data_IF_935501115540
#
_entry.id   IF_935501115540
#
_cell.length_a   1.000
_cell.length_b   1.000
_cell.length_c   1.000
_cell.angle_alpha   90.00
_cell.angle_beta   90.00
_cell.angle_gamma   90.00
#
_symmetry.space_group_name_H-M   'P 1'
#
loop_
_entity.id
_entity.type
_entity.pdbx_description
1 polymer ?
#
# COMPACT_ATOMS: atom_id res chain seq x y z
N UNK A 1 34.25 -7.98 -16.41
CA UNK A 1 35.37 -9.32 -16.86
C UNK A 1 36.51 -8.83 -15.99
N UNK A 2 36.84 -9.78 -15.72
CA UNK A 2 38.03 -10.10 -14.54
C UNK A 2 38.36 -11.59 -14.23
N UNK A 3 38.61 -12.28 -15.45
CA UNK A 3 39.51 -13.49 -16.17
C UNK A 3 40.86 -12.99 -14.70
N UNK A 4 41.25 -13.91 -14.26
CA UNK A 4 42.56 -13.35 -13.68
C UNK A 4 43.53 -13.62 -14.79
N UNK A 5 44.44 -12.60 -15.25
CA UNK A 5 45.64 -13.09 -16.38
C UNK A 5 46.83 -14.34 -15.63
N UNK A 6 46.50 -15.39 -16.23
CA UNK A 6 47.53 -16.36 -15.75
C UNK A 6 48.48 -14.97 -16.89
N UNK A 7 49.69 -15.10 -16.44
CA UNK A 7 51.06 -14.48 -16.35
C UNK A 7 51.82 -15.14 -17.34
N UNK A 8 51.97 -15.57 -18.69
CA UNK A 8 52.74 -16.12 -19.56
C UNK A 8 53.06 -15.84 -20.76
N UNK A 9 54.45 -15.17 -20.93
CA UNK A 9 54.03 -14.18 -22.15
C UNK A 9 53.33 -14.48 -23.50
N UNK A 10 52.92 -13.52 -24.63
CA UNK A 10 52.97 -13.51 -25.66
C UNK A 10 51.67 -13.31 -26.41
N UNK A 11 51.29 -12.20 -27.10
CA UNK A 11 50.48 -12.20 -28.23
C UNK A 11 48.94 -12.79 -27.76
N UNK A 12 48.11 -11.40 -27.80
CA UNK A 12 46.66 -11.22 -28.05
C UNK A 12 45.95 -12.29 -28.42
N UNK A 13 45.75 -13.14 -27.30
CA UNK A 13 44.61 -13.94 -27.44
C UNK A 13 43.65 -13.52 -25.76
N UNK A 14 42.21 -13.03 -26.42
CA UNK A 14 41.29 -12.90 -25.28
C UNK A 14 41.15 -14.43 -25.05
N UNK A 15 41.67 -14.88 -23.75
CA UNK A 15 40.90 -16.01 -23.15
C UNK A 15 39.44 -15.75 -22.68
N UNK A 16 38.62 -15.81 -23.99
CA UNK A 16 37.57 -15.98 -22.71
C UNK A 16 37.20 -16.98 -22.09
N UNK A 17 36.45 -16.48 -20.91
CA UNK A 17 36.40 -17.63 -19.77
C UNK A 17 35.24 -18.40 -20.02
N UNK A 18 35.67 -19.38 -19.47
CA UNK A 18 34.31 -20.75 -20.17
C UNK A 18 34.01 -20.22 -19.47
N UNK A 19 31.99 -20.44 -19.80
CA UNK A 19 30.94 -19.93 -19.49
C UNK A 19 29.79 -21.30 -20.41
N UNK A 20 29.88 -22.49 -19.18
CA UNK A 20 29.34 -23.46 -19.66
C UNK A 20 27.95 -23.56 -19.46
N UNK A 21 27.45 -22.78 -19.17
CA UNK A 21 25.72 -23.25 -19.61
C UNK A 21 25.32 -22.16 -20.59
N UNK A 22 26.41 -20.81 -20.53
CA UNK A 22 25.41 -19.22 -21.38
C UNK A 22 25.28 -18.38 -20.63
N UNK A 23 24.86 -18.16 -19.18
CA UNK A 23 24.52 -17.29 -18.18
C UNK A 23 25.10 -15.52 -18.59
N UNK A 24 25.86 -15.61 -19.02
CA UNK A 24 27.18 -14.77 -18.77
C UNK A 24 28.26 -14.73 -17.83
N UNK A 25 27.91 -15.52 -16.88
CA UNK A 25 29.26 -15.65 -16.00
C UNK A 25 30.13 -16.68 -15.98
N UNK A 26 31.13 -16.35 -15.78
CA UNK A 26 32.22 -17.28 -15.93
C UNK A 26 32.39 -18.24 -14.93
N UNK A 27 32.65 -19.24 -15.70
CA UNK A 27 32.90 -20.48 -14.66
C UNK A 27 33.42 -21.06 -13.39
N UNK A 28 34.59 -19.67 -13.37
CA UNK A 28 35.64 -19.25 -12.12
C UNK A 28 35.01 -18.24 -11.04
N UNK A 29 33.72 -17.73 -11.55
CA UNK A 29 33.11 -16.56 -10.73
C UNK A 29 31.31 -17.26 -10.66
N UNK A 30 30.91 -17.95 -10.75
CA UNK A 30 29.45 -19.21 -11.12
C UNK A 30 29.50 -19.90 -10.38
N UNK A 31 29.05 -20.60 -9.26
CA UNK A 31 29.00 -21.72 -7.90
C UNK A 31 28.10 -22.98 -8.95
N UNK A 32 27.43 -22.39 -10.03
CA UNK A 32 26.70 -23.55 -10.98
C UNK A 32 27.20 -23.49 -12.17
N UNK A 33 28.27 -23.55 -12.75
CA UNK A 33 28.92 -23.45 -13.56
C UNK A 33 28.00 -24.61 -15.07
N UNK A 34 26.81 -25.50 -14.67
CA UNK A 34 26.42 -25.58 -15.58
C UNK A 34 24.86 -25.85 -15.47
N UNK A 35 24.00 -24.73 -14.62
CA UNK A 35 23.05 -24.12 -14.61
C UNK A 35 22.76 -22.58 -14.85
N UNK A 36 22.24 -22.22 -16.29
CA UNK A 36 21.93 -20.80 -16.21
C UNK A 36 21.04 -20.24 -16.20
N UNK A 37 20.40 -20.48 -14.70
CA UNK A 37 19.17 -19.69 -14.04
C UNK A 37 20.13 -19.80 -12.75
N UNK A 38 21.10 -20.11 -12.36
CA UNK A 38 21.73 -19.87 -10.92
C UNK A 38 23.65 -19.38 -11.14
N UNK A 39 23.77 -18.44 -11.05
CA UNK A 39 25.45 -17.84 -11.13
C UNK A 39 25.80 -17.63 -9.59
N UNK A 40 25.46 -17.03 -8.90
CA UNK A 40 26.18 -15.82 -7.53
C UNK A 40 25.94 -16.30 -6.47
N UNK A 41 26.44 -16.71 -5.64
CA UNK A 41 25.75 -17.07 -4.23
C UNK A 41 27.38 -16.37 -3.06
N UNK A 42 26.74 -15.29 -2.84
CA UNK A 42 27.71 -14.33 -2.47
C UNK A 42 28.08 -14.64 -0.73
N UNK A 43 27.42 -15.02 -0.04
CA UNK A 43 27.73 -15.36 1.36
C UNK A 43 27.82 -16.63 1.26
N UNK A 44 27.51 -17.31 0.46
CA UNK A 44 27.73 -18.90 0.15
C UNK A 44 27.04 -20.02 1.32
N UNK A 45 25.73 -19.69 1.54
CA UNK A 45 24.91 -20.63 1.85
C UNK A 45 23.50 -21.05 1.20
N UNK A 46 24.35 -21.43 0.05
CA UNK A 46 23.41 -22.29 -1.43
C UNK A 46 22.02 -21.59 -1.97
N UNK A 47 21.78 -20.29 -1.10
CA UNK A 47 20.46 -20.38 -2.22
C UNK A 47 21.50 -18.58 -3.01
N UNK A 48 20.94 -18.52 -4.48
CA UNK A 48 21.15 -17.76 -4.86
C UNK A 48 20.88 -16.41 -5.19
N UNK A 49 21.99 -14.96 -5.34
CA UNK A 49 21.93 -13.82 -4.97
C UNK A 49 20.40 -13.04 -5.73
N UNK A 50 19.83 -13.55 -6.54
CA UNK A 50 18.47 -13.31 -7.41
C UNK A 50 16.81 -13.38 -6.57
N UNK A 51 17.70 -14.53 -6.13
CA UNK A 51 16.10 -15.06 -5.01
C UNK A 51 16.50 -15.33 -3.20
N UNK A 52 17.38 -14.63 -3.00
CA UNK A 52 17.97 -14.58 -1.61
C UNK A 52 18.00 -13.10 -1.06
N UNK A 53 16.86 -12.96 -0.20
CA UNK A 53 16.48 -11.72 0.30
C UNK A 53 17.81 -10.96 1.26
N UNK A 54 18.52 -11.78 1.37
CA UNK A 54 19.94 -11.51 2.53
C UNK A 54 21.61 -12.08 1.47
N UNK A 55 21.88 -11.30 0.79
CA UNK A 55 22.85 -11.74 -0.34
C UNK A 55 24.24 -11.99 0.47
N UNK A 56 24.21 -11.13 1.23
CA UNK A 56 25.33 -11.09 2.18
C UNK A 56 24.97 -12.21 3.88
N UNK A 57 24.33 -12.28 4.16
CA UNK A 57 24.12 -13.29 5.09
C UNK A 57 23.98 -15.14 5.37
N UNK A 58 25.14 -15.51 5.23
CA UNK A 58 24.67 -16.87 5.10
C UNK A 58 24.19 -17.69 5.88
N UNK A 59 23.32 -16.88 7.25
CA UNK A 59 22.38 -17.46 7.99
C UNK A 59 20.96 -16.71 7.95
N UNK A 60 20.59 -16.37 6.91
CA UNK A 60 19.55 -15.59 6.18
C UNK A 60 19.10 -15.79 5.05
N UNK A 61 17.73 -16.35 3.91
CA UNK A 61 17.91 -16.14 3.09
C UNK A 61 16.48 -15.64 2.50
N UNK A 62 15.36 -15.91 3.34
CA UNK A 62 14.00 -15.26 3.06
C UNK A 62 13.47 -13.96 4.37
N UNK A 63 12.73 -13.33 3.45
CA UNK A 63 11.75 -12.14 4.43
C UNK A 63 10.59 -12.66 3.28
N UNK A 64 9.50 -12.87 4.54
CA UNK A 64 8.40 -13.12 4.18
C UNK A 64 7.54 -12.11 3.61
N UNK A 65 7.67 -11.04 4.73
CA UNK A 65 6.82 -9.85 4.53
C UNK A 65 7.55 -8.55 4.20
N UNK A 66 8.82 -8.66 3.97
CA UNK A 66 9.68 -7.90 3.48
C UNK A 66 10.23 -6.40 4.51
N UNK A 67 9.95 -6.95 5.89
CA UNK A 67 10.52 -6.01 7.08
C UNK A 67 12.12 -5.67 6.76
N UNK A 68 12.60 -6.74 6.14
CA UNK A 68 14.06 -6.65 6.62
C UNK A 68 14.82 -7.54 7.89
N UNK A 69 13.96 -8.43 8.46
CA UNK A 69 14.13 -9.23 8.94
C UNK A 69 14.60 -10.42 8.17
N UNK A 70 15.19 -11.35 8.72
CA UNK A 70 15.26 -12.79 7.96
C UNK A 70 14.59 -13.89 8.81
N UNK A 71 13.57 -14.84 7.90
CA UNK A 71 12.62 -15.58 8.58
C UNK A 71 13.38 -17.07 9.35
N UNK A 72 14.84 -17.05 9.17
CA UNK A 72 15.63 -18.10 10.24
C UNK A 72 15.49 -17.59 11.76
N UNK A 73 14.98 -18.42 12.35
CA UNK A 73 15.47 -17.97 13.98
C UNK A 73 16.36 -18.69 14.46
N UNK A 74 16.97 -19.19 13.62
CA UNK A 74 18.75 -18.98 14.49
C UNK A 74 19.33 -18.34 13.74
N UNK A 75 19.36 -17.52 12.89
CA UNK A 75 20.47 -16.63 11.75
C UNK A 75 20.31 -15.32 12.50
N UNK A 76 20.71 -14.36 11.94
CA UNK A 76 20.86 -12.89 12.42
C UNK A 76 19.84 -12.23 12.26
N UNK A 77 19.42 -11.16 13.42
CA UNK A 77 18.56 -10.56 13.31
C UNK A 77 16.78 -11.21 13.03
N UNK A 78 16.84 -12.36 13.48
CA UNK A 78 15.58 -13.31 13.01
C UNK A 78 14.22 -12.45 13.02
N UNK A 79 13.25 -12.33 12.71
CA UNK A 79 11.90 -12.19 12.63
C UNK A 79 11.42 -13.01 13.75
N UNK A 80 10.91 -11.94 14.49
CA UNK A 80 9.91 -12.63 15.75
C UNK A 80 8.42 -12.58 14.75
N UNK A 81 7.41 -12.01 13.70
CA UNK A 81 6.70 -12.15 13.20
C UNK A 81 6.64 -12.13 11.28
N UNK A 82 6.73 -13.01 11.49
CA UNK A 82 6.92 -13.66 9.93
C UNK A 82 5.88 -12.79 9.14
N UNK A 83 4.93 -12.44 8.98
CA UNK A 83 3.62 -12.19 8.62
C UNK A 83 2.99 -10.77 9.08
N UNK A 84 3.77 -9.96 9.71
CA UNK A 84 3.58 -8.75 10.62
C UNK A 84 4.73 -7.54 9.79
N UNK A 85 4.72 -7.07 8.80
CA UNK A 85 5.93 -5.72 8.52
C UNK A 85 6.37 -4.73 9.39
N UNK A 86 5.42 -4.15 10.22
CA UNK A 86 5.74 -3.24 11.20
C UNK A 86 5.92 -3.70 12.22
N UNK A 87 5.61 -5.08 12.89
CA UNK A 87 6.18 -5.31 14.00
C UNK A 87 5.26 -4.62 15.26
N UNK A 88 3.89 -4.58 15.15
CA UNK A 88 2.96 -4.01 16.22
C UNK A 88 2.71 -5.35 17.30
N UNK A 89 2.25 -6.33 16.21
CA UNK A 89 2.24 -7.75 16.88
C UNK A 89 0.53 -7.74 16.09
N UNK A 90 -0.10 -7.06 15.16
CA UNK A 90 -0.89 -7.59 14.33
C UNK A 90 -0.64 -7.58 12.84
N UNK A 91 -0.62 -9.08 12.40
CA UNK A 91 -0.34 -9.51 11.06
C UNK A 91 -0.68 -8.94 10.07
N UNK A 92 -0.24 -8.64 8.78
CA UNK A 92 -0.58 -7.99 7.56
C UNK A 92 -2.05 -7.92 7.48
N UNK A 93 -2.53 -9.40 7.71
CA UNK A 93 -3.81 -10.17 7.16
C UNK A 93 -5.19 -9.05 7.81
N UNK A 94 -4.94 -8.72 9.02
CA UNK A 94 -5.76 -7.81 9.86
C UNK A 94 -5.31 -6.61 10.86
N UNK A 95 -4.46 -6.36 10.05
CA UNK A 95 -4.15 -5.12 10.09
C UNK A 95 -4.50 -3.71 8.88
N UNK A 96 -4.84 -2.96 9.26
CA UNK A 96 -5.32 -2.04 8.21
C UNK A 96 -4.39 -0.52 7.85
N UNK A 97 -2.98 -1.15 8.72
CA UNK A 97 -1.57 0.26 8.35
C UNK A 97 -0.69 -0.78 8.53
N UNK A 98 -0.11 -2.24 7.59
CA UNK A 98 0.88 -2.84 7.91
C UNK A 98 2.18 -2.27 7.37
N UNK A 99 2.15 -0.69 7.72
CA UNK A 99 3.11 -0.35 7.64
C UNK A 99 3.61 0.86 8.60
N UNK A 100 2.81 0.65 9.76
CA UNK A 100 2.39 2.25 10.82
C UNK A 100 2.68 1.22 12.16
N UNK A 101 3.42 0.93 12.50
CA UNK A 101 3.75 0.24 14.34
C UNK A 101 2.63 0.59 15.33
N UNK A 102 2.04 1.87 14.72
CA UNK A 102 1.12 2.38 15.84
C UNK A 102 -0.34 2.54 15.65
N UNK A 103 -0.73 1.89 14.46
CA UNK A 103 -2.22 1.77 14.26
C UNK A 103 -1.97 0.95 13.80
N UNK A 104 -3.29 0.10 13.67
CA UNK A 104 -3.83 -1.26 13.07
C UNK A 104 -5.18 -1.70 12.83
N UNK A 105 -6.19 -0.99 13.56
CA UNK A 105 -7.49 -0.55 13.13
C UNK A 105 -8.06 0.65 12.29
N UNK A 106 -9.22 0.60 11.61
CA UNK A 106 -9.88 1.75 11.21
C UNK A 106 -11.35 1.08 11.08
N UNK A 107 -11.94 1.92 12.28
CA UNK A 107 -13.40 1.30 12.21
C UNK A 107 -14.24 2.20 10.90
N UNK A 108 -14.41 3.07 10.60
CA UNK A 108 -15.31 3.39 9.88
C UNK A 108 -14.41 3.97 8.33
N UNK A 109 -13.32 3.22 7.88
CA UNK A 109 -12.68 3.01 6.99
C UNK A 109 -12.22 4.75 6.55
N UNK A 110 -12.29 5.79 7.15
CA UNK A 110 -11.87 6.94 6.77
C UNK A 110 -10.53 7.23 6.34
N UNK A 111 -9.20 5.68 6.58
CA UNK A 111 -8.01 5.58 6.47
C UNK A 111 -7.35 6.59 7.53
N UNK A 112 -8.09 6.67 8.93
CA UNK A 112 -7.17 7.20 9.63
C UNK A 112 -7.47 6.25 10.93
N UNK A 113 -6.50 6.17 11.56
CA UNK A 113 -6.10 4.62 12.74
C UNK A 113 -6.48 5.17 13.93
N UNK A 114 -7.68 3.93 14.69
CA UNK A 114 -8.41 4.10 15.98
C UNK A 114 -7.38 4.26 16.98
N UNK A 115 -6.23 4.28 17.31
CA UNK A 115 -5.23 4.41 18.35
C UNK A 115 -5.17 6.01 18.39
N UNK A 116 -5.68 6.81 19.52
CA UNK A 116 -5.35 7.99 19.28
C UNK A 116 -4.31 8.71 20.02
N UNK A 117 -3.15 7.42 20.02
CA UNK A 117 -1.86 7.83 20.20
C UNK A 117 -0.51 7.63 19.00
N UNK A 118 -1.79 6.83 18.08
CA UNK A 118 -0.40 6.69 16.96
C UNK A 118 -0.23 7.84 16.10
N UNK A 119 0.22 7.50 14.78
CA UNK A 119 0.09 8.23 13.90
C UNK A 119 -0.90 8.56 13.32
N UNK A 120 -1.47 9.99 12.42
CA UNK A 120 -2.84 10.14 11.94
C UNK A 120 -4.07 9.81 12.81
N UNK A 121 -4.25 9.74 13.40
CA UNK A 121 -5.43 9.31 14.98
C UNK A 121 -6.60 9.74 14.29
N UNK A 122 -7.73 8.97 14.25
CA UNK A 122 -9.08 9.39 13.64
C UNK A 122 -9.56 9.97 15.30
N UNK A 123 -10.02 10.86 15.37
CA UNK A 123 -11.19 11.54 16.50
C UNK A 123 -12.27 11.13 16.82
N UNK A 124 -12.79 10.53 15.71
CA UNK A 124 -14.35 10.39 15.32
C UNK A 124 -14.41 8.78 14.88
N UNK A 125 -14.37 8.00 15.35
CA UNK A 125 -13.99 6.59 15.02
C UNK A 125 -15.66 5.64 14.03
N UNK A 126 -16.62 6.61 14.17
CA UNK A 126 -17.87 6.40 13.40
C UNK A 126 -18.24 7.79 12.81
N UNK A 127 -17.53 8.25 12.41
CA UNK A 127 -17.79 9.19 10.99
C UNK A 127 -16.60 9.57 9.79
N UNK A 128 -17.57 9.05 9.15
CA UNK A 128 -15.99 8.13 7.34
C UNK A 128 -15.60 9.38 6.95
N UNK A 129 -16.68 10.41 7.03
CA UNK A 129 -16.21 12.14 6.40
C UNK A 129 -15.38 13.05 7.24
N UNK A 130 -15.66 12.70 8.79
CA UNK A 130 -15.38 13.89 9.46
C UNK A 130 -16.23 15.31 9.49
N UNK A 131 -17.36 14.98 9.07
CA UNK A 131 -18.22 16.50 8.75
C UNK A 131 -18.87 16.49 10.41
N UNK A 132 -18.49 15.88 11.64
CA UNK A 132 -19.02 15.70 12.63
C UNK A 132 -20.53 15.40 13.28
N UNK A 133 -20.62 14.62 11.94
CA UNK A 133 -22.13 13.51 12.11
C UNK A 133 -21.63 12.64 11.41
N UNK A 134 -22.24 11.82 12.73
CA UNK A 134 -21.50 10.47 13.01
C UNK A 134 -22.32 9.39 11.90
N UNK A 135 -21.87 8.11 11.27
CA UNK A 135 -22.53 7.37 10.12
C UNK A 135 -23.86 7.22 10.34
N UNK A 136 -24.15 6.94 11.21
CA UNK A 136 -25.65 6.08 11.70
C UNK A 136 -26.87 7.02 11.70
N UNK A 137 -26.55 9.01 11.98
CA UNK A 137 -27.15 10.00 11.69
C UNK A 137 -26.94 10.46 10.25
N UNK A 138 -26.17 10.49 9.86
CA UNK A 138 -25.25 10.74 8.56
C UNK A 138 -26.22 9.80 6.95
N UNK A 139 -26.38 10.70 6.58
CA UNK A 139 -27.26 10.49 4.82
C UNK A 139 -26.25 10.24 3.86
N UNK A 140 -25.20 11.38 4.05
CA UNK A 140 -24.09 11.40 2.79
C UNK A 140 -22.87 11.00 3.45
N UNK A 141 -22.48 9.76 4.21
CA UNK A 141 -21.22 9.68 4.91
C UNK A 141 -20.14 9.34 4.13
N UNK A 142 -19.83 10.23 2.88
CA UNK A 142 -18.58 10.20 2.04
C UNK A 142 -18.67 11.60 1.31
N UNK A 143 -19.35 12.27 1.94
CA UNK A 143 -19.85 13.99 1.74
C UNK A 143 -19.46 14.98 2.77
N UNK A 144 -18.26 15.47 3.50
CA UNK A 144 -18.20 16.33 4.28
C UNK A 144 -18.97 17.42 4.25
N UNK A 145 -19.70 17.62 3.29
CA UNK A 145 -20.32 18.85 3.04
C UNK A 145 -21.98 18.73 3.20
N UNK A 146 -22.54 17.76 3.54
CA UNK A 146 -23.65 17.07 3.30
C UNK A 146 -23.76 16.16 4.71
N UNK A 147 -25.25 16.07 5.17
CA UNK A 147 -25.55 15.20 6.89
C UNK A 147 -26.92 14.89 6.46
N UNK A 148 -27.62 15.87 6.36
CA UNK A 148 -29.56 15.41 6.09
C UNK A 148 -29.83 15.91 4.32
N UNK A 149 -30.92 15.07 4.24
CA UNK A 149 -32.02 15.19 2.97
C UNK A 149 -33.53 15.12 3.55
N UNK A 150 -34.29 16.42 4.05
CA UNK A 150 -35.29 16.47 4.67
C UNK A 150 -36.25 15.93 3.99
N UNK A 151 -36.55 16.13 2.56
CA UNK A 151 -38.05 15.70 1.57
C UNK A 151 -37.13 14.18 0.78
N UNK A 152 -36.42 14.08 0.68
CA UNK A 152 -35.90 12.27 0.19
C UNK A 152 -35.78 12.74 -0.89
N UNK A 153 -35.38 13.64 -1.57
CA UNK A 153 -34.72 13.93 -3.24
C UNK A 153 -33.35 13.47 -3.68
N UNK A 154 -32.96 13.29 -2.79
CA UNK A 154 -31.08 12.79 -2.87
C UNK A 154 -30.04 13.70 -2.74
N UNK A 155 -30.72 15.01 -2.89
CA UNK A 155 -30.01 16.40 -2.63
C UNK A 155 -29.52 16.52 -1.19
N UNK A 156 -28.86 17.14 -0.68
CA UNK A 156 -28.53 17.36 0.96
C UNK A 156 -29.08 19.37 1.05
N UNK A 157 -29.28 18.77 2.38
CA UNK A 157 -30.41 19.82 2.92
C UNK A 157 -28.92 21.13 2.93
N UNK A 158 -27.73 21.46 3.02
CA UNK A 158 -26.60 22.44 3.24
C UNK A 158 -26.52 22.79 1.73
N UNK A 159 -27.77 23.88 0.97
CA UNK A 159 -27.01 24.33 -0.31
C UNK A 159 -26.13 24.98 -0.85
N UNK A 160 -24.85 25.18 0.17
CA UNK A 160 -24.01 25.47 0.13
C UNK A 160 -22.61 24.00 -0.63
N UNK A 161 -22.77 23.06 -0.35
CA UNK A 161 -22.64 21.99 0.11
C UNK A 161 -22.14 21.15 -1.78
N UNK A 162 -21.73 20.14 -2.13
CA UNK A 162 -21.73 19.24 -3.08
C UNK A 162 -23.25 18.93 -2.82
N UNK A 163 -23.94 18.73 -4.57
CA UNK A 163 -25.41 18.52 -4.19
C UNK A 163 -26.26 18.71 -3.43
N UNK A 164 -25.89 20.40 -2.87
CA UNK A 164 -26.50 21.29 -2.20
C UNK A 164 -28.22 21.13 -2.67
N UNK A 165 -28.94 21.24 -1.95
CA UNK A 165 -30.80 21.57 -2.17
C UNK A 165 -30.52 22.80 -1.55
N UNK A 166 -31.30 23.70 -2.66
CA UNK A 166 -32.23 24.80 -2.39
C UNK A 166 -33.66 25.26 -2.10
N UNK A 167 -34.32 23.99 -1.76
CA UNK A 167 -35.29 23.38 -1.25
C UNK A 167 -35.62 22.29 -0.77
N UNK A 168 -34.89 22.53 0.25
CA UNK A 168 -34.99 21.06 1.38
C UNK A 168 -36.07 20.89 1.90
N UNK A 169 -37.42 20.98 1.69
CA UNK A 169 -38.88 20.35 1.49
C UNK A 169 -39.91 20.49 0.43
N UNK A 170 -38.38 20.29 -0.68
CA UNK A 170 -39.79 20.11 -1.70
C UNK A 170 -39.05 19.10 -2.95
N UNK A 171 -39.23 17.71 -2.97
CA UNK A 171 -38.73 16.80 -2.98
C UNK A 171 -39.20 16.61 -5.04
N UNK A 172 -39.14 17.37 -5.04
CA UNK A 172 -39.81 18.19 -6.87
C UNK A 172 -38.32 19.24 -7.22
N UNK A 173 -37.88 19.73 -6.34
CA UNK A 173 -36.78 20.41 -6.95
C UNK A 173 -35.70 20.85 -6.14
N UNK A 174 -34.23 20.63 -6.49
CA UNK A 174 -33.29 20.73 -5.68
C UNK A 174 -32.49 22.24 -6.13
N UNK A 175 -32.49 23.05 -7.41
CA UNK A 175 -31.84 24.10 -7.61
C UNK A 175 -32.55 24.73 -8.06
N UNK A 176 -31.76 26.01 -8.00
CA UNK A 176 -32.29 27.37 -8.56
C UNK A 176 -31.07 27.83 -9.20
N UNK A 177 -31.08 27.67 -10.28
CA UNK A 177 -29.58 28.62 -10.75
C UNK A 177 -29.56 30.19 -11.37
N UNK A 178 -30.79 30.46 -11.23
CA UNK A 178 -30.49 32.13 -11.48
C UNK A 178 -30.92 32.93 -10.18
N UNK A 179 -31.48 32.29 -9.16
CA UNK A 179 -31.51 32.42 -7.60
C UNK A 179 -32.48 33.63 -7.70
N UNK A 180 -33.88 32.99 -8.19
CA UNK A 180 -35.15 34.19 -8.33
C UNK A 180 -36.29 33.22 -7.35
N UNK A 181 -36.13 31.90 -6.78
CA UNK A 181 -36.84 31.19 -5.49
C UNK A 181 -37.97 30.76 -6.22
N UNK A 182 -37.58 30.06 -7.85
CA UNK A 182 -38.42 29.34 -8.47
C UNK A 182 -37.30 28.02 -8.63
N UNK A 183 -37.72 26.80 -8.92
CA UNK A 183 -36.72 25.67 -8.97
C UNK A 183 -36.69 25.38 -10.44
N UNK A 184 -35.52 24.92 -11.25
CA UNK A 184 -35.26 24.83 -12.49
C UNK A 184 -35.92 23.21 -13.09
N UNK A 185 -36.37 22.60 -12.34
CA UNK A 185 -37.20 21.25 -12.95
C UNK A 185 -38.40 21.90 -13.25
N UNK A 186 -38.72 21.47 -14.16
CA UNK A 186 -39.92 21.98 -15.33
C UNK A 186 -41.11 21.01 -14.82
N UNK A 187 -40.78 20.03 -14.24
CA UNK A 187 -41.58 18.75 -13.91
C UNK A 187 -42.09 18.97 -12.46
N UNK A 188 -41.24 19.68 -11.76
CA UNK A 188 -41.44 19.76 -10.21
C UNK A 188 -42.70 21.30 -10.10
N UNK A 189 -43.14 20.51 -8.50
CA UNK A 189 -43.42 22.02 -8.24
C UNK A 189 -43.33 23.33 -7.61
N UNK A 190 -43.21 24.47 -7.89
CA UNK A 190 -42.32 25.89 -7.31
C UNK A 190 -41.53 26.26 -8.49
N UNK A 191 -41.49 26.00 -10.02
CA UNK A 191 -41.18 25.77 -11.13
C UNK A 191 -41.02 27.28 -11.53
N UNK A 192 -39.71 27.65 -12.17
CA UNK A 192 -39.90 28.72 -13.03
C UNK A 192 -40.65 29.21 -14.32
#
# INVERSE_FOLDING_TARGET
>A
DSCPQQSGNSSYILIACSDSDGDSVADINDVWPDNPYLSLDSDGDGIHDPIDSFPNDSTQWYDNDNDGLGDNPNGNNPDPYLDDTDNDGVTNQYDRFPLDSTQWNDADNDGLGDNLNGNNPDPNLDDTDNDGYTNDIDLFRLDPTQWADSDGDGYGDNPGGIYGDQFPNNPSQCCDRDLDGWGDNYNGTQRD
#
